data_IF_420497405171
#
_entry.id   IF_420497405171
#
_cell.length_a   1.000
_cell.length_b   1.000
_cell.length_c   1.000
_cell.angle_alpha   90.00
_cell.angle_beta   90.00
_cell.angle_gamma   90.00
#
_symmetry.space_group_name_H-M   'P 1'
#
loop_
_entity.id
_entity.type
_entity.pdbx_description
1 polymer ?
#
# COMPACT_ATOMS: atom_id res chain seq x y z
N UNK A 1 -19.12 -3.59 -15.55
CA UNK A 1 -18.20 -3.54 -15.08
C UNK A 1 -17.53 -4.26 -14.01
N UNK A 2 -16.70 -5.16 -13.93
CA UNK A 2 -16.50 -6.12 -12.33
C UNK A 2 -14.94 -5.28 -12.02
N UNK A 3 -15.62 -5.20 -10.88
CA UNK A 3 -14.61 -4.23 -10.07
C UNK A 3 -13.88 -4.94 -9.08
N UNK A 4 -12.54 -5.21 -8.65
CA UNK A 4 -11.63 -5.07 -7.67
C UNK A 4 -10.84 -4.24 -7.68
N UNK A 5 -10.26 -4.15 -5.92
CA UNK A 5 -8.89 -3.73 -5.86
C UNK A 5 -7.59 -4.33 -6.15
N UNK A 6 -7.01 -3.67 -6.49
CA UNK A 6 -5.54 -4.11 -7.14
C UNK A 6 -4.28 -5.35 -6.45
N UNK A 7 -5.02 -5.56 -4.49
CA UNK A 7 -4.12 -6.41 -4.08
C UNK A 7 -4.95 -7.37 -4.88
N UNK A 8 -5.93 -7.43 -5.27
CA UNK A 8 -6.51 -9.08 -5.87
C UNK A 8 -5.86 -9.93 -6.76
N UNK A 9 -5.27 -8.72 -8.13
CA UNK A 9 -4.17 -9.12 -9.02
C UNK A 9 -2.79 -9.70 -8.41
N UNK A 10 -2.67 -9.01 -7.11
CA UNK A 10 -1.60 -9.02 -6.54
C UNK A 10 -1.27 -10.55 -6.31
N UNK A 11 -2.53 -10.97 -5.41
CA UNK A 11 -3.12 -11.95 -4.32
C UNK A 11 -3.02 -13.48 -5.65
N UNK A 12 -3.66 -13.04 -6.87
CA UNK A 12 -3.58 -13.95 -7.84
C UNK A 12 -2.18 -14.84 -8.21
N UNK A 13 -1.01 -13.46 -8.73
CA UNK A 13 0.24 -13.52 -9.54
C UNK A 13 0.94 -14.03 -8.90
N UNK A 14 1.18 -13.80 -7.11
CA UNK A 14 2.11 -13.73 -6.27
C UNK A 14 1.75 -14.56 -5.35
N UNK A 15 0.65 -15.47 -4.88
CA UNK A 15 0.51 -15.86 -3.51
C UNK A 15 1.63 -17.05 -3.00
N UNK A 16 2.70 -17.66 -3.90
CA UNK A 16 4.00 -18.39 -3.35
C UNK A 16 4.81 -17.04 -2.70
N UNK A 17 4.58 -16.04 -2.54
CA UNK A 17 5.32 -14.97 -2.05
C UNK A 17 4.80 -13.90 -0.77
N UNK A 18 3.55 -14.38 -0.79
CA UNK A 18 1.91 -14.28 -0.07
C UNK A 18 2.69 -14.39 1.56
N UNK A 19 3.67 -15.03 1.75
CA UNK A 19 3.54 -16.25 3.08
C UNK A 19 3.37 -15.39 4.47
N UNK A 20 2.59 -14.35 4.87
CA UNK A 20 3.22 -13.68 5.81
C UNK A 20 1.48 -14.26 6.97
N UNK A 21 1.96 -14.39 8.34
CA UNK A 21 0.69 -14.96 9.25
C UNK A 21 0.08 -14.19 9.65
N UNK A 22 -0.75 -14.49 9.94
CA UNK A 22 -1.82 -13.49 10.36
C UNK A 22 -1.63 -12.48 11.36
N UNK A 23 -0.53 -12.57 11.93
CA UNK A 23 -0.35 -11.53 12.96
C UNK A 23 0.65 -10.48 11.98
N UNK A 24 1.57 -11.22 11.06
CA UNK A 24 2.21 -10.15 9.71
C UNK A 24 0.91 -9.31 9.50
N UNK A 25 0.09 -9.66 8.74
CA UNK A 25 -0.96 -8.96 8.37
C UNK A 25 -1.86 -8.08 8.99
N UNK A 26 -2.25 -8.06 10.58
CA UNK A 26 -2.65 -6.97 11.00
C UNK A 26 -1.64 -6.31 11.66
N UNK A 27 -0.50 -6.66 12.02
CA UNK A 27 0.36 -5.82 12.03
C UNK A 27 0.52 -4.60 10.80
N UNK A 28 0.86 -5.50 9.61
CA UNK A 28 1.26 -4.42 8.41
C UNK A 28 -0.15 -3.20 8.47
N UNK A 29 -1.21 -3.80 8.91
CA UNK A 29 -2.37 -3.05 8.62
C UNK A 29 -2.82 -1.88 9.90
N UNK A 30 -2.34 -2.18 11.31
CA UNK A 30 -2.07 -1.40 12.49
C UNK A 30 -0.78 -0.02 12.21
N UNK A 31 -0.13 -0.87 11.39
CA UNK A 31 1.17 0.25 11.15
C UNK A 31 0.71 1.15 9.94
N UNK A 32 -0.24 0.53 8.92
CA UNK A 32 -0.40 1.39 7.78
C UNK A 32 -0.76 2.94 8.33
N UNK A 33 -2.48 2.63 9.26
CA UNK A 33 -2.94 3.50 9.73
C UNK A 33 -2.36 4.60 10.81
N UNK A 34 -1.28 4.09 11.42
CA UNK A 34 -0.66 4.59 12.39
C UNK A 34 0.54 5.90 11.78
N UNK A 35 1.04 5.22 10.30
CA UNK A 35 1.79 6.01 9.31
C UNK A 35 0.69 7.19 9.16
N UNK A 36 -0.29 6.83 8.86
CA UNK A 36 -1.28 7.73 8.08
C UNK A 36 -1.70 8.94 9.25
N UNK A 37 -2.01 8.56 10.08
CA UNK A 37 -2.28 9.43 11.30
C UNK A 37 -0.83 9.96 12.30
N UNK A 38 0.54 9.77 11.98
CA UNK A 38 1.40 10.56 12.01
C UNK A 38 2.06 11.22 11.12
N UNK A 39 0.83 11.42 9.99
CA UNK A 39 1.42 12.66 9.03
C UNK A 39 0.43 13.55 8.91
N UNK A 40 -0.42 13.01 9.03
CA UNK A 40 -1.61 13.64 9.37
C UNK A 40 -1.51 14.95 10.92
N UNK A 41 -1.33 14.20 11.49
CA UNK A 41 -1.15 14.96 13.27
C UNK A 41 0.67 15.93 13.05
N UNK A 42 1.56 15.51 12.32
CA UNK A 42 2.39 16.67 11.88
C UNK A 42 2.31 17.57 11.01
N UNK A 43 1.02 17.56 9.99
CA UNK A 43 0.71 18.61 9.08
C UNK A 43 -0.53 19.50 10.20
N UNK A 44 -0.85 19.09 11.18
CA UNK A 44 -1.83 19.65 11.89
C UNK A 44 -0.91 20.53 13.05
N UNK A 45 0.22 20.34 13.35
CA UNK A 45 1.15 20.77 14.47
C UNK A 45 1.25 20.31 15.71
N UNK A 46 0.95 19.07 15.76
CA UNK A 46 0.76 18.60 17.43
C UNK A 46 2.19 18.44 17.89
N UNK A 47 2.32 18.71 18.74
CA UNK A 47 3.76 18.89 19.05
C UNK A 47 4.03 17.37 19.43
N UNK A 48 4.25 16.28 19.80
CA UNK A 48 4.35 15.11 20.20
C UNK A 48 3.80 13.78 19.25
N UNK A 49 3.56 14.65 17.85
CA UNK A 49 3.20 13.86 16.82
C UNK A 49 3.17 12.36 16.80
N UNK A 50 4.50 11.64 16.97
CA UNK A 50 5.41 10.74 16.94
C UNK A 50 4.69 9.26 18.32
N UNK A 51 4.72 10.15 19.04
CA UNK A 51 3.75 9.50 20.56
C UNK A 51 2.45 9.63 20.44
N UNK A 52 1.61 10.04 19.63
CA UNK A 52 0.13 10.33 19.28
C UNK A 52 0.51 9.29 17.94
N UNK A 53 1.04 9.07 17.33
CA UNK A 53 1.03 7.89 16.29
C UNK A 53 0.98 6.95 17.17
N UNK A 54 2.42 6.72 18.26
CA UNK A 54 2.30 5.53 18.64
C UNK A 54 1.24 4.93 19.35
N UNK A 55 0.74 5.61 20.02
CA UNK A 55 -0.72 5.57 21.11
C UNK A 55 -1.64 4.91 20.34
N UNK A 56 -1.90 5.46 18.84
CA UNK A 56 -3.20 5.30 18.10
C UNK A 56 -2.78 3.96 17.44
N UNK A 57 -1.25 3.71 17.03
CA UNK A 57 -0.98 2.28 16.80
C UNK A 57 -1.40 0.67 17.50
N UNK A 58 -1.57 1.20 19.00
CA UNK A 58 -1.98 0.39 19.83
C UNK A 58 -3.16 -0.22 19.88
N UNK A 59 -4.06 1.23 19.86
CA UNK A 59 -5.18 0.67 19.33
C UNK A 59 -5.82 0.36 18.11
N UNK A 60 -5.23 0.87 17.68
CA UNK A 60 -5.46 0.11 16.22
C UNK A 60 -5.01 -1.79 15.88
N UNK A 61 -3.93 -2.26 16.60
CA UNK A 61 -3.47 -3.62 16.36
C UNK A 61 -4.77 -4.44 17.59
N UNK A 62 -5.36 -3.89 18.27
CA UNK A 62 -6.55 -4.02 19.41
C UNK A 62 -7.90 -3.99 18.48
N UNK A 63 -7.52 -2.94 17.84
CA UNK A 63 -9.03 -3.29 16.77
C UNK A 63 -8.99 -3.88 15.56
N UNK A 64 -7.82 -4.58 14.81
CA UNK A 64 -7.73 -5.50 13.97
C UNK A 64 -7.41 -6.55 14.50
N UNK A 65 -7.12 -6.49 15.59
CA UNK A 65 -7.00 -7.86 16.39
C UNK A 65 -8.47 -8.60 16.65
N UNK A 66 -9.46 -8.09 16.72
CA UNK A 66 -11.02 -7.95 17.05
C UNK A 66 -11.47 -8.36 15.90
N UNK A 67 -11.28 -7.48 14.99
CA UNK A 67 -11.70 -7.65 13.44
C UNK A 67 -11.22 -8.97 12.66
N UNK A 68 -10.22 -9.43 12.94
CA UNK A 68 -9.92 -10.75 12.26
C UNK A 68 -10.15 -11.74 13.41
N UNK A 69 -10.22 -11.91 14.37
CA UNK A 69 -10.80 -12.91 15.37
C UNK A 69 -9.30 -13.48 16.13
N UNK A 70 -8.40 -12.46 16.33
CA UNK A 70 -7.17 -12.89 16.90
C UNK A 70 -7.06 -12.62 17.95
N UNK A 71 -6.60 -13.72 18.70
CA UNK A 71 -6.31 -13.64 20.67
C UNK A 71 -4.93 -13.05 20.55
N UNK A 72 -4.74 -12.13 21.09
CA UNK A 72 -2.96 -11.38 21.26
C UNK A 72 -2.74 -11.75 22.58
N UNK A 73 -1.47 -12.73 22.75
CA UNK A 73 -0.88 -12.47 23.63
C UNK A 73 0.30 -11.12 24.50
N UNK A 74 -0.17 -10.86 25.34
CA UNK A 74 0.36 -9.76 26.50
C UNK A 74 1.69 -9.15 25.26
N UNK A 75 2.60 -10.56 25.22
CA UNK A 75 3.59 -10.79 24.78
C UNK A 75 3.89 -9.94 23.55
N UNK A 76 2.83 -10.86 22.66
CA UNK A 76 2.80 -10.68 20.78
C UNK A 76 2.61 -8.82 20.64
N UNK A 77 1.49 -8.00 21.61
CA UNK A 77 1.41 -7.32 21.68
C UNK A 77 2.31 -6.37 22.00
N UNK A 78 3.08 -6.58 23.31
CA UNK A 78 4.35 -5.77 23.16
C UNK A 78 5.57 -5.48 22.09
N UNK A 79 5.38 -7.03 21.49
CA UNK A 79 6.58 -6.98 20.40
C UNK A 79 6.23 -6.08 19.11
N UNK A 80 4.73 -5.82 18.91
CA UNK A 80 4.23 -5.50 18.01
C UNK A 80 4.47 -3.84 17.95
N UNK A 81 4.24 -3.41 19.01
CA UNK A 81 4.42 -1.68 19.79
C UNK A 81 5.64 -1.60 19.72
N UNK A 82 6.78 -2.08 20.22
CA UNK A 82 8.19 -2.14 20.05
C UNK A 82 8.58 -2.09 18.72
N UNK A 83 8.33 -2.64 18.18
CA UNK A 83 8.50 -3.09 16.48
C UNK A 83 8.27 -1.53 15.39
N UNK A 84 6.94 -1.58 15.71
CA UNK A 84 6.05 -0.45 15.20
C UNK A 84 6.77 0.86 15.43
N UNK A 85 6.73 1.19 16.78
CA UNK A 85 7.21 2.32 17.32
C UNK A 85 8.80 2.86 16.91
N UNK A 86 9.54 1.11 16.16
CA UNK A 86 10.79 2.05 15.72
C UNK A 86 10.64 1.96 14.43
N UNK A 87 9.73 1.66 13.36
CA UNK A 87 9.46 2.01 12.13
C UNK A 87 8.82 3.26 12.43
N UNK A 88 8.11 3.49 13.09
CA UNK A 88 7.43 4.83 12.74
C UNK A 88 8.40 6.39 13.22
N UNK A 89 9.43 6.16 13.78
CA UNK A 89 10.94 6.93 13.82
C UNK A 89 11.39 6.64 12.90
N UNK A 90 11.52 5.82 12.17
CA UNK A 90 12.38 5.85 10.81
C UNK A 90 11.72 6.04 9.85
N UNK A 91 10.29 5.80 9.71
CA UNK A 91 9.24 6.70 8.75
C UNK A 91 9.63 8.09 8.11
N UNK A 92 10.14 8.83 9.71
CA UNK A 92 10.45 10.47 9.92
C UNK A 92 11.14 10.37 8.42
N UNK A 93 12.25 9.88 8.74
CA UNK A 93 13.50 9.97 7.58
C UNK A 93 13.28 9.83 6.29
N UNK A 94 11.97 9.18 6.06
CA UNK A 94 11.45 8.71 4.68
C UNK A 94 10.84 10.04 3.61
N UNK A 95 11.39 9.86 2.52
CA UNK A 95 10.45 10.96 1.62
C UNK A 95 8.62 11.02 1.11
N UNK A 96 8.24 10.11 2.48
CA UNK A 96 6.91 9.72 2.48
C UNK A 96 5.98 10.44 3.52
N UNK A 97 7.19 11.06 4.59
CA UNK A 97 6.96 11.77 5.69
C UNK A 97 6.03 13.15 5.94
N UNK A 98 4.91 13.31 5.87
CA UNK A 98 4.31 14.47 5.99
C UNK A 98 3.34 14.49 5.01
N UNK A 99 3.36 13.74 3.43
CA UNK A 99 1.99 13.15 3.02
C UNK A 99 0.88 12.90 3.32
N UNK A 100 -0.07 13.40 2.70
CA UNK A 100 -1.42 12.55 2.56
C UNK A 100 -1.53 11.39 1.68
N UNK A 101 -2.71 10.97 2.12
CA UNK A 101 -2.84 9.50 1.25
C UNK A 101 -3.97 10.12 -0.02
N UNK A 102 -3.69 9.54 -1.15
CA UNK A 102 -4.26 10.45 -2.08
C UNK A 102 -5.67 9.80 -2.38
N UNK A 103 -6.60 10.40 -3.07
CA UNK A 103 -7.99 9.80 -3.15
C UNK A 103 -7.73 8.29 -3.68
N UNK A 104 -8.72 7.27 -4.45
CA UNK A 104 -8.50 6.88 -4.62
C UNK A 104 -9.12 6.78 -6.06
N UNK A 105 -8.50 6.12 -6.95
CA UNK A 105 -8.44 6.05 -8.49
C UNK A 105 -9.43 4.52 -9.38
N UNK A 106 -9.83 5.00 -10.15
CA UNK A 106 -10.66 3.69 -11.21
C UNK A 106 -9.86 3.65 -11.94
N UNK A 107 -9.32 2.88 -12.24
CA UNK A 107 -8.40 2.48 -13.53
C UNK A 107 -9.45 1.07 -14.39
N UNK A 108 -9.82 1.87 -15.56
CA UNK A 108 -10.77 1.28 -16.63
C UNK A 108 -10.00 1.24 -17.39
N UNK A 109 -10.48 -0.39 -17.93
CA UNK A 109 -9.91 -1.37 -19.40
C UNK A 109 -11.19 -1.93 -20.14
N UNK A 110 -11.16 -1.68 -21.05
CA UNK A 110 -11.93 -1.93 -22.13
C UNK A 110 -13.49 -1.25 -21.77
N UNK A 111 -13.76 -0.65 -21.06
CA UNK A 111 -14.88 -0.64 -20.25
C UNK A 111 -16.02 -1.33 -19.29
N UNK A 112 -14.89 -2.46 -19.26
CA UNK A 112 -15.99 -3.87 -18.53
C UNK A 112 -15.11 -4.46 -17.40
N UNK A 113 -13.65 -3.38 -16.99
CA UNK A 113 -12.82 -4.01 -16.25
C UNK A 113 -12.79 -2.33 -15.44
N UNK A 114 -12.84 -2.57 -14.02
CA UNK A 114 -12.09 -2.01 -13.15
C UNK A 114 -11.54 -2.22 -12.18
N UNK A 115 -10.16 -1.63 -11.81
CA UNK A 115 -9.70 -1.69 -10.77
C UNK A 115 -8.68 -0.31 -9.80
N UNK A 116 -9.50 -0.35 -8.84
CA UNK A 116 -9.25 0.23 -7.54
C UNK A 116 -7.85 0.54 -7.24
N UNK A 117 -6.98 1.65 -7.39
CA UNK A 117 -5.46 1.61 -7.27
C UNK A 117 -5.34 2.81 -6.04
N UNK A 118 -4.74 2.96 -5.02
CA UNK A 118 -4.41 3.74 -4.16
C UNK A 118 -3.47 3.31 -3.24
N UNK A 119 -2.24 4.48 -3.85
CA UNK A 119 -1.00 4.48 -2.73
C UNK A 119 -1.33 4.70 -1.60
N UNK A 120 0.02 4.59 -0.61
CA UNK A 120 -0.18 4.85 0.67
C UNK A 120 0.19 6.66 0.64
N UNK A 121 0.91 7.13 0.17
CA UNK A 121 1.45 8.75 0.28
C UNK A 121 1.35 9.37 -1.44
N UNK A 122 0.80 10.34 -1.88
CA UNK A 122 1.22 11.12 -3.12
C UNK A 122 1.77 12.29 -3.08
N UNK A 123 2.73 12.72 -3.38
CA UNK A 123 3.13 14.52 -3.57
C UNK A 123 2.77 15.11 -4.84
N UNK A 124 1.86 14.34 -5.67
CA UNK A 124 1.51 15.29 -7.32
C UNK A 124 2.75 15.21 -8.46
N UNK A 125 3.59 14.91 -7.72
CA UNK A 125 4.79 14.20 -9.05
C UNK A 125 5.24 12.19 -8.50
N UNK A 126 5.44 12.25 -7.52
CA UNK A 126 5.61 10.28 -6.85
C UNK A 126 4.47 9.82 -6.38
N UNK A 127 4.45 8.62 -6.12
CA UNK A 127 3.47 7.48 -5.75
C UNK A 127 4.85 7.30 -5.03
N UNK A 128 4.21 6.60 -3.51
CA UNK A 128 5.07 6.04 -2.74
C UNK A 128 4.09 5.24 -2.03
N UNK A 129 4.80 3.86 -1.67
CA UNK A 129 4.24 2.65 -1.34
C UNK A 129 5.13 2.17 -0.50
N UNK A 130 4.69 1.45 0.45
CA UNK A 130 5.61 1.54 2.04
C UNK A 130 5.41 0.15 2.61
N UNK A 131 5.96 -0.70 2.97
CA UNK A 131 6.52 -2.03 3.42
C UNK A 131 6.86 -2.20 4.84
N UNK A 132 6.05 -2.90 6.00
CA UNK A 132 6.65 -3.22 7.06
C UNK A 132 8.28 -4.10 7.36
N UNK A 133 8.44 -4.20 6.10
CA UNK A 133 9.74 -5.24 5.84
C UNK A 133 10.91 -5.23 5.02
N UNK A 134 11.58 -5.77 4.12
CA UNK A 134 12.80 -5.38 3.05
C UNK A 134 12.06 -5.63 1.60
N UNK A 135 12.02 -4.73 0.94
CA UNK A 135 10.81 -5.18 -0.29
C UNK A 135 12.08 -5.21 -1.54
N UNK A 136 13.31 -5.60 -1.06
CA UNK A 136 14.40 -6.10 -2.39
C UNK A 136 14.22 -7.13 -2.50
N UNK A 137 13.38 -7.91 -2.05
CA UNK A 137 13.27 -9.29 -2.04
C UNK A 137 12.32 -10.17 -2.63
N UNK A 138 11.11 -9.07 -2.66
CA UNK A 138 9.72 -9.39 -2.73
C UNK A 138 9.21 -8.94 -4.63
N UNK A 139 9.21 -9.73 -5.46
CA UNK A 139 8.59 -9.16 -6.86
C UNK A 139 7.22 -8.82 -6.72
N UNK A 140 6.21 -8.89 -6.13
CA UNK A 140 4.91 -8.70 -5.71
C UNK A 140 4.99 -7.14 -5.51
N UNK A 141 6.02 -6.43 -4.67
CA UNK A 141 5.56 -4.96 -4.33
C UNK A 141 6.62 -4.31 -5.46
N UNK A 142 6.96 -4.55 -6.30
CA UNK A 142 7.54 -4.11 -7.08
C UNK A 142 5.90 -4.19 -8.41
N UNK A 143 5.42 -4.93 -8.61
CA UNK A 143 4.52 -4.68 -9.66
C UNK A 143 3.11 -4.54 -8.94
N UNK A 144 2.78 -4.40 -7.38
CA UNK A 144 1.95 -4.11 -6.98
C UNK A 144 2.38 -2.58 -7.16
N UNK A 145 3.24 -1.71 -7.46
CA UNK A 145 3.55 -0.38 -7.51
C UNK A 145 3.56 0.34 -9.20
N UNK A 146 3.84 -1.03 -9.95
CA UNK A 146 3.50 -0.76 -11.18
C UNK A 146 1.85 -0.91 -11.52
N UNK A 147 1.33 -1.76 -11.24
CA UNK A 147 -0.51 -1.69 -10.76
C UNK A 147 -0.90 -0.28 -10.48
N UNK A 148 -0.37 0.72 -9.21
CA UNK A 148 -0.56 1.96 -9.43
C UNK A 148 -0.05 2.78 -10.22
N UNK A 149 1.00 2.84 -10.69
CA UNK A 149 1.46 3.85 -12.25
C UNK A 149 0.16 3.57 -12.96
N UNK A 150 -0.47 2.41 -13.11
CA UNK A 150 -1.65 2.84 -13.87
C UNK A 150 -3.18 3.68 -13.35
N UNK A 151 -2.85 3.90 -12.36
CA UNK A 151 -3.88 5.01 -11.80
C UNK A 151 -2.71 6.19 -11.90
N UNK A 152 -1.48 6.01 -12.19
CA UNK A 152 -0.92 7.58 -11.85
C UNK A 152 0.66 7.42 -12.82
N UNK A 153 0.12 7.73 -14.30
CA UNK A 153 1.10 7.30 -15.50
C UNK A 153 2.01 8.19 -16.01
N UNK A 154 2.11 9.51 -15.14
CA UNK A 154 2.98 10.03 -15.51
C UNK A 154 4.21 10.21 -14.00
N UNK A 155 3.73 9.68 -13.00
CA UNK A 155 4.77 9.33 -11.45
C UNK A 155 5.90 8.05 -11.47
N UNK A 156 6.75 9.00 -11.20
CA UNK A 156 7.68 8.29 -10.48
C UNK A 156 7.09 7.24 -9.60
N UNK A 157 7.48 6.49 -9.01
CA UNK A 157 7.27 5.51 -8.09
C UNK A 157 8.54 5.17 -6.69
N UNK A 158 8.28 5.14 -5.47
CA UNK A 158 9.38 5.19 -4.35
C UNK A 158 8.78 4.29 -4.02
N UNK A 159 9.16 2.94 -3.47
CA UNK A 159 9.04 1.83 -2.53
C UNK A 159 9.96 2.19 -1.32
N UNK A 160 9.21 2.11 -0.18
CA UNK A 160 10.12 2.11 1.18
C UNK A 160 9.57 1.03 1.87
N UNK A 161 10.62 0.34 2.45
CA UNK A 161 10.90 -0.33 3.37
C UNK A 161 11.49 0.00 4.70
N UNK A 162 11.74 -1.03 5.61
CA UNK A 162 12.47 -1.23 7.09
C UNK A 162 12.82 -2.74 6.99
N UNK A 163 14.14 -3.11 7.65
CA UNK A 163 14.82 -3.93 7.87
C UNK A 163 14.72 -3.82 9.11
N UNK A 164 14.55 -4.99 9.81
CA UNK A 164 13.81 -5.10 11.22
C UNK A 164 15.21 -4.92 12.00
N UNK A 165 16.18 -5.02 11.71
CA UNK A 165 17.65 -4.49 12.64
C UNK A 165 18.39 -3.18 12.76
N UNK A 166 18.13 -2.33 11.32
CA UNK A 166 19.12 -1.22 11.48
C UNK A 166 18.36 0.02 11.55
N UNK A 167 16.90 -0.25 11.27
CA UNK A 167 16.19 1.26 12.06
C UNK A 167 16.20 1.87 10.26
N UNK A 168 17.16 1.79 9.33
CA UNK A 168 17.13 2.45 8.11
C UNK A 168 16.05 2.26 7.47
N UNK A 169 15.79 2.99 6.35
CA UNK A 169 14.61 3.15 5.95
C UNK A 169 15.10 2.85 4.46
N UNK A 170 14.81 1.57 3.80
CA UNK A 170 15.04 1.53 2.30
C UNK A 170 14.26 1.85 1.13
N UNK A 171 15.28 2.74 0.84
CA UNK A 171 14.37 3.38 -0.25
C UNK A 171 14.73 3.00 -1.99
N UNK A 172 13.65 2.66 -2.70
CA UNK A 172 13.96 2.30 -4.05
C UNK A 172 13.46 2.95 -4.85
N UNK A 173 13.69 3.66 -5.83
CA UNK A 173 13.14 4.53 -6.85
C UNK A 173 12.85 3.79 -8.06
N UNK A 174 11.61 4.10 -8.75
CA UNK A 174 10.96 3.21 -10.06
C UNK A 174 10.86 4.21 -11.07
N UNK A 175 11.23 4.36 -11.79
CA UNK A 175 10.99 5.09 -12.99
C UNK A 175 9.63 4.90 -13.17
N UNK A 176 8.89 6.08 -13.86
CA UNK A 176 7.67 6.14 -14.68
C UNK A 176 7.81 4.66 -15.18
N UNK A 177 6.40 4.33 -15.53
CA UNK A 177 5.89 2.81 -16.18
C UNK A 177 6.27 3.41 -17.78
N UNK A 178 7.13 1.92 -18.59
CA UNK A 178 7.45 2.20 -19.97
C UNK A 178 5.85 1.70 -20.23
N UNK A 179 5.85 2.05 -21.80
CA UNK A 179 4.85 1.51 -22.91
C UNK A 179 4.58 0.21 -22.92
N UNK A 180 5.73 -0.53 -22.89
CA UNK A 180 5.82 -2.29 -22.76
C UNK A 180 5.27 -2.83 -21.30
N UNK A 181 5.61 -2.22 -20.13
CA UNK A 181 5.29 -2.56 -18.86
C UNK A 181 3.95 -2.43 -18.75
N UNK A 182 3.52 -1.20 -19.04
CA UNK A 182 1.68 -0.42 -18.96
C UNK A 182 0.79 -1.39 -20.14
N UNK A 183 1.64 -2.04 -21.16
CA UNK A 183 0.50 -2.96 -21.81
C UNK A 183 0.19 -4.73 -21.41
N UNK A 184 1.87 -4.69 -20.61
CA UNK A 184 1.92 -6.04 -20.32
C UNK A 184 1.11 -6.27 -18.79
N UNK A 185 0.73 -5.02 -17.78
CA UNK A 185 0.13 -5.07 -16.51
C UNK A 185 -1.04 -4.82 -17.15
N UNK A 186 -1.55 -3.82 -17.91
CA UNK A 186 -2.86 -4.25 -18.42
C UNK A 186 -3.39 -5.31 -18.97
N UNK A 187 -2.71 -6.12 -19.63
CA UNK A 187 -3.12 -7.31 -20.17
C UNK A 187 -3.21 -8.43 -19.24
N UNK A 188 -2.56 -8.37 -17.99
CA UNK A 188 -2.51 -9.42 -16.79
C UNK A 188 -3.67 -9.36 -15.40
N UNK A 189 -4.29 -7.67 -15.78
CA UNK A 189 -5.14 -7.31 -14.79
C UNK A 189 -6.35 -7.61 -15.73
N UNK A 190 -6.66 -7.57 -17.22
CA UNK A 190 -7.96 -7.73 -18.27
C UNK A 190 -7.97 -9.46 -17.94
N UNK A 191 -7.29 -9.84 -18.42
CA UNK A 191 -6.51 -11.53 -17.79
C UNK A 191 -7.63 -11.95 -16.41
N UNK A 192 -6.98 -11.73 -15.40
CA UNK A 192 -7.87 -11.71 -13.97
C UNK A 192 -8.96 -11.01 -13.97
N UNK A 193 -9.40 -10.07 -14.45
CA UNK A 193 -10.86 -9.31 -14.09
C UNK A 193 -11.66 -10.38 -15.30
N UNK A 194 -11.25 -11.06 -16.15
CA UNK A 194 -12.04 -11.66 -17.07
C UNK A 194 -12.64 -13.13 -16.58
N UNK A 195 -11.43 -13.60 -15.64
CA UNK A 195 -11.86 -14.65 -14.67
C UNK A 195 -12.28 -14.62 -13.56
N UNK A 196 -12.33 -13.10 -12.96
CA UNK A 196 -12.39 -13.14 -11.22
C UNK A 196 -13.13 -11.61 -11.77
N UNK A 197 -14.18 -11.44 -10.18
CA UNK A 197 -15.49 -10.12 -9.79
C UNK A 197 -16.36 -10.70 -9.25
N UNK A 198 -16.39 -9.72 -7.78
CA UNK A 198 -16.81 -8.65 -7.57
C UNK A 198 -16.89 -7.80 -6.31
N UNK A 199 -16.49 -7.05 -6.07
CA UNK A 199 -16.86 -6.24 -4.97
C UNK A 199 -16.84 -4.49 -5.58
N UNK A 200 -17.78 -3.42 -4.47
CA UNK A 200 -17.86 -2.19 -5.13
C UNK A 200 -17.53 -1.41 -3.90
N UNK A 201 -18.01 -0.24 -3.47
CA UNK A 201 -17.70 1.03 -3.97
C UNK A 201 -16.62 1.92 -3.28
N UNK A 202 -15.58 2.64 -3.46
CA UNK A 202 -14.69 3.66 -3.03
C UNK A 202 -16.26 5.26 -3.44
N UNK A 203 -16.91 6.05 -2.55
CA UNK A 203 -17.60 7.00 -2.91
C UNK A 203 -17.28 8.16 -3.40
N UNK A 204 -15.62 8.22 -4.14
CA UNK A 204 -15.29 9.05 -4.99
C UNK A 204 -14.02 8.85 -5.50
N UNK A 205 -14.35 8.60 -7.09
CA UNK A 205 -13.09 7.89 -7.46
C UNK A 205 -12.66 9.32 -8.90
N UNK A 206 -10.93 8.85 -9.50
CA UNK A 206 -10.81 9.96 -10.28
C UNK A 206 -10.31 8.37 -11.42
N UNK A 207 -11.29 8.32 -12.56
CA UNK A 207 -11.37 7.27 -13.37
C UNK A 207 -10.12 7.93 -14.53
N UNK A 208 -9.82 6.36 -15.21
CA UNK A 208 -8.84 6.57 -15.87
C UNK A 208 -8.66 5.23 -16.87
N UNK A 209 -9.05 5.34 -18.15
CA UNK A 209 -9.43 4.62 -19.32
C UNK A 209 -8.52 4.41 -20.15
N UNK A 210 -8.07 3.17 -20.37
CA UNK A 210 -7.01 2.05 -21.05
C UNK A 210 -8.30 1.22 -22.22
N UNK A 211 -7.20 0.89 -23.08
CA UNK A 211 -7.59 0.24 -24.27
C UNK A 211 -6.75 -1.51 -24.26
N UNK A 212 -7.37 -2.46 -24.30
CA UNK A 212 -6.11 -3.79 -24.54
C UNK A 212 -6.00 -3.77 -26.33
N UNK A 213 -7.23 -2.91 -27.18
CA UNK A 213 -6.70 -2.72 -28.63
C UNK A 213 -5.61 -1.77 -28.88
N UNK A 214 -4.59 -2.01 -29.44
CA UNK A 214 -3.23 -1.08 -29.79
C UNK A 214 -4.42 0.23 -30.37
N UNK A 215 -4.22 1.40 -29.70
CA UNK A 215 -4.20 2.60 -30.55
C UNK A 215 -3.79 2.54 -32.42
#
# INVERSE_FOLDING_TARGET
>A
MKLFPAWMVVKSLFADELRGTAIDVLFGSALDKAMVKMNYYYRKGVDNYLEAAANYMSLAIKEEAARMGIKLSNEDEGRMIERGSKILEAFQRTPAFGLLRPKTRLVVIDESIGMYVQPDFYDGYSIYEVKSFNPTKTRYAYYQVRLFQLGYPDSEAVLVGFDGNTLDPIIIRINRISEEDRHRIIMDVAKFGSSNGVEGEPDRDVIIKYSTRGG
#
